data_IF_700132394334
#
_entry.id   IF_700132394334
#
_cell.length_a   1.000
_cell.length_b   1.000
_cell.length_c   1.000
_cell.angle_alpha   90.00
_cell.angle_beta   90.00
_cell.angle_gamma   90.00
#
_symmetry.space_group_name_H-M   'P 1'
#
loop_
_entity.id
_entity.type
_entity.pdbx_description
1 polymer ?
#
# COMPACT_ATOMS: atom_id res chain seq x y z
N UNK A 1 -11.25 -5.54 -3.41
CA UNK A 1 -11.89 -4.59 -2.34
C UNK A 1 -13.79 -5.02 -1.73
N UNK A 2 -13.53 -5.65 -0.63
CA UNK A 2 -14.80 -5.93 0.05
C UNK A 2 -15.57 -5.17 0.52
N UNK A 3 -16.73 -4.54 -0.19
CA UNK A 3 -17.25 -3.28 -0.02
C UNK A 3 -19.00 -3.96 0.23
N UNK A 4 -19.92 -4.36 1.16
CA UNK A 4 -21.05 -4.67 1.02
C UNK A 4 -21.87 -3.79 1.92
N UNK A 5 -23.04 -3.43 1.25
CA UNK A 5 -24.12 -2.12 1.53
C UNK A 5 -24.87 -2.78 2.54
N UNK A 6 -25.16 -2.54 3.56
CA UNK A 6 -25.73 -2.70 4.75
C UNK A 6 -26.59 -1.75 5.00
N UNK A 7 -28.33 -2.22 4.95
CA UNK A 7 -29.74 -0.67 4.89
C UNK A 7 -29.77 -0.69 6.46
N UNK A 8 -29.27 0.32 6.63
CA UNK A 8 -29.35 1.23 8.62
C UNK A 8 -30.77 1.44 8.39
N UNK A 9 -31.58 2.29 7.66
CA UNK A 9 -33.04 2.28 7.85
C UNK A 9 -33.47 2.29 6.49
N UNK A 10 -34.44 2.76 5.96
CA UNK A 10 -35.64 2.76 4.62
C UNK A 10 -34.44 3.51 3.75
N UNK A 11 -34.07 2.92 2.64
CA UNK A 11 -33.24 3.59 1.90
C UNK A 11 -32.25 4.27 2.02
N UNK A 12 -31.17 3.86 3.24
CA UNK A 12 -30.08 4.64 4.03
C UNK A 12 -29.63 3.32 3.84
N UNK A 13 -28.01 3.69 3.38
CA UNK A 13 -27.32 1.98 3.40
C UNK A 13 -25.86 2.65 4.22
N UNK A 14 -25.25 2.09 4.72
CA UNK A 14 -24.14 1.94 5.45
C UNK A 14 -22.78 1.16 4.74
N UNK A 15 -21.72 1.84 4.05
CA UNK A 15 -20.81 0.86 3.87
C UNK A 15 -19.95 0.04 5.07
N UNK A 16 -19.86 -1.00 4.50
CA UNK A 16 -19.34 -2.07 5.36
C UNK A 16 -17.70 -2.98 4.81
N UNK A 17 -16.38 -2.70 5.08
CA UNK A 17 -15.42 -2.89 4.58
C UNK A 17 -14.68 -3.63 5.55
N UNK A 18 -13.78 -4.68 4.56
CA UNK A 18 -12.50 -5.89 5.01
C UNK A 18 -13.69 -7.37 5.72
N UNK A 19 -12.39 -7.82 5.74
CA UNK A 19 -13.13 -9.19 6.63
C UNK A 19 -12.94 -9.57 8.25
N UNK A 20 -13.93 -10.14 8.80
CA UNK A 20 -14.10 -10.91 10.30
C UNK A 20 -13.15 -11.95 10.06
N UNK A 21 -12.24 -12.04 11.50
CA UNK A 21 -11.52 -13.42 11.11
C UNK A 21 -11.79 -14.34 11.05
N UNK A 22 -13.29 -14.68 11.27
CA UNK A 22 -13.82 -16.04 10.84
C UNK A 22 -14.13 -15.97 9.10
N UNK A 23 -13.84 -15.05 8.67
CA UNK A 23 -14.17 -15.13 6.98
C UNK A 23 -12.69 -15.15 6.44
N UNK A 24 -11.68 -15.93 7.09
CA UNK A 24 -10.35 -16.09 6.25
C UNK A 24 -10.21 -17.75 6.23
N UNK A 25 -9.89 -18.26 5.38
CA UNK A 25 -9.66 -20.07 5.38
C UNK A 25 -8.07 -19.90 4.49
N UNK A 26 -7.37 -20.82 5.19
CA UNK A 26 -6.09 -20.58 5.26
C UNK A 26 -5.76 -21.18 3.52
N UNK A 27 -5.06 -20.68 2.80
CA UNK A 27 -4.71 -20.78 1.32
C UNK A 27 -4.94 -19.80 0.35
N UNK A 28 -6.10 -19.03 0.77
CA UNK A 28 -7.00 -18.16 0.12
C UNK A 28 -6.29 -17.08 -0.51
N UNK A 29 -6.30 -16.91 -1.66
CA UNK A 29 -5.61 -15.71 -2.69
C UNK A 29 -6.45 -14.50 -2.66
N UNK A 30 -6.33 -13.28 -2.19
CA UNK A 30 -7.19 -12.31 -2.08
C UNK A 30 -6.53 -11.66 -2.95
N UNK A 31 -6.90 -10.97 -4.48
CA UNK A 31 -6.75 -9.87 -5.21
C UNK A 31 -7.29 -8.45 -4.83
N UNK A 32 -6.15 -7.51 -5.22
CA UNK A 32 -6.25 -6.71 -4.28
C UNK A 32 -6.22 -5.31 -5.80
N UNK A 33 -7.24 -4.49 -5.65
CA UNK A 33 -7.64 -3.78 -6.87
C UNK A 33 -7.79 -1.93 -6.13
N UNK A 34 -7.68 -1.00 -6.85
CA UNK A 34 -7.56 -1.00 -8.05
C UNK A 34 -5.90 -1.12 -7.91
N UNK A 35 -5.14 -1.15 -9.06
CA UNK A 35 -3.45 -1.26 -9.22
C UNK A 35 -3.02 0.37 -8.77
N UNK A 36 -1.89 0.52 -8.14
CA UNK A 36 -1.29 2.07 -8.40
C UNK A 36 -0.45 2.19 -9.20
N UNK A 37 -0.06 3.09 -10.32
CA UNK A 37 1.15 3.94 -10.66
C UNK A 37 1.45 4.67 -9.99
N UNK A 38 3.06 4.73 -9.94
CA UNK A 38 3.89 5.43 -8.86
C UNK A 38 4.16 6.32 -9.79
N UNK A 39 4.35 7.79 -9.20
CA UNK A 39 5.16 8.68 -10.00
C UNK A 39 6.36 9.38 -9.14
N UNK A 40 6.92 10.29 -9.99
CA UNK A 40 8.50 10.84 -9.65
C UNK A 40 7.84 11.36 -8.14
N UNK A 41 6.52 12.52 -8.72
CA UNK A 41 6.15 13.07 -7.30
C UNK A 41 6.17 11.99 -5.83
N UNK A 42 4.93 11.03 -6.43
CA UNK A 42 4.84 9.79 -4.72
C UNK A 42 6.37 9.81 -4.03
N UNK A 43 7.36 9.10 -5.24
CA UNK A 43 8.49 8.96 -4.59
C UNK A 43 9.76 9.90 -4.50
N UNK A 44 9.46 11.20 -4.15
CA UNK A 44 9.75 12.51 -3.81
C UNK A 44 9.57 13.04 -2.98
N UNK A 45 7.97 12.60 -2.89
CA UNK A 45 7.74 13.22 -1.55
C UNK A 45 7.88 12.47 -0.42
N UNK A 46 7.47 10.92 -0.30
CA UNK A 46 7.54 9.62 0.46
C UNK A 46 9.16 9.62 0.78
N UNK A 47 9.99 9.84 0.48
CA UNK A 47 11.39 9.73 0.27
C UNK A 47 12.17 11.07 1.26
N UNK A 48 11.17 11.97 1.26
CA UNK A 48 12.14 13.31 2.04
C UNK A 48 10.98 13.89 3.10
N UNK A 49 9.87 13.16 2.94
CA UNK A 49 8.82 12.98 4.08
C UNK A 49 9.28 11.92 5.32
N UNK A 50 10.01 10.81 4.37
CA UNK A 50 10.89 10.21 5.76
C UNK A 50 11.80 10.09 6.21
N UNK A 51 12.28 11.80 6.01
CA UNK A 51 13.78 11.72 5.98
C UNK A 51 15.30 10.69 5.08
N UNK A 52 14.76 10.31 4.43
CA UNK A 52 15.37 9.19 3.82
C UNK A 52 16.47 10.49 2.76
N UNK A 53 17.60 10.91 2.64
CA UNK A 53 18.38 12.04 2.17
C UNK A 53 19.45 11.07 1.16
N UNK A 54 18.95 9.74 0.38
CA UNK A 54 19.70 9.21 -0.74
C UNK A 54 19.30 9.91 -1.91
N UNK A 55 20.11 10.87 -2.58
CA UNK A 55 19.38 11.59 -4.08
C UNK A 55 19.25 10.38 -4.70
N UNK A 56 19.57 9.25 -4.73
CA UNK A 56 19.26 8.18 -6.21
C UNK A 56 17.85 8.16 -6.23
N UNK A 57 17.15 8.29 -5.27
CA UNK A 57 15.50 8.54 -4.90
C UNK A 57 14.78 9.97 -5.35
N UNK A 58 15.25 11.01 -5.77
CA UNK A 58 14.48 12.08 -6.24
C UNK A 58 15.83 13.15 -7.09
N UNK A 59 17.07 12.80 -7.25
CA UNK A 59 17.91 13.81 -8.01
C UNK A 59 18.45 13.14 -9.31
N UNK A 60 17.54 13.59 -10.53
CA UNK A 60 17.94 12.51 -11.85
C UNK A 60 19.13 12.98 -12.01
N UNK A 61 20.09 13.77 -11.74
CA UNK A 61 21.52 14.12 -12.54
C UNK A 61 22.22 13.14 -11.80
N UNK A 62 22.16 12.91 -10.70
CA UNK A 62 22.94 11.66 -9.44
C UNK A 62 22.33 10.63 -10.06
N UNK A 63 21.20 10.49 -10.12
CA UNK A 63 20.87 9.18 -10.92
C UNK A 63 21.22 8.76 -11.91
N UNK A 64 21.41 9.65 -13.15
CA UNK A 64 21.89 9.55 -14.47
C UNK A 64 23.13 8.78 -14.74
N UNK A 65 24.16 8.81 -13.13
CA UNK A 65 25.66 8.19 -13.65
C UNK A 65 25.50 6.86 -12.47
N UNK A 66 24.39 6.49 -12.25
CA UNK A 66 24.05 4.76 -11.72
C UNK A 66 23.81 4.25 -12.74
N UNK A 67 23.85 2.66 -12.30
CA UNK A 67 23.35 1.65 -13.31
C UNK A 67 21.84 1.95 -13.59
N UNK A 68 20.84 2.40 -12.75
CA UNK A 68 19.35 2.77 -13.03
C UNK A 68 19.16 4.03 -14.19
N UNK A 69 19.95 4.54 -14.17
CA UNK A 69 20.13 5.62 -15.31
C UNK A 69 18.83 6.59 -14.83
N UNK A 70 18.18 6.70 -13.80
CA UNK A 70 17.19 7.63 -13.15
C UNK A 70 16.96 7.15 -11.83
N UNK A 71 16.23 7.72 -11.54
CA UNK A 71 15.78 8.09 -9.83
C UNK A 71 14.93 6.52 -9.77
N UNK A 72 15.29 5.72 -8.62
CA UNK A 72 15.12 4.45 -8.33
C UNK A 72 13.34 5.21 -7.26
N UNK A 73 12.55 4.00 -7.37
CA UNK A 73 11.73 3.96 -6.55
C UNK A 73 12.09 3.59 -5.08
N UNK A 74 12.09 4.63 -3.90
CA UNK A 74 12.26 3.78 -2.35
C UNK A 74 11.36 2.81 -2.23
N UNK A 75 12.55 1.77 -1.89
CA UNK A 75 11.74 0.01 -1.50
C UNK A 75 10.95 0.90 -0.78
N UNK A 76 10.70 1.52 0.37
CA UNK A 76 9.82 1.70 1.66
C UNK A 76 8.81 2.04 1.33
N UNK A 77 8.64 2.63 0.00
CA UNK A 77 7.13 3.20 -0.61
C UNK A 77 6.64 1.85 -0.87
N UNK A 78 7.21 1.25 -1.61
CA UNK A 78 6.87 0.16 -2.21
C UNK A 78 6.37 -0.59 -1.27
N UNK A 79 6.77 -1.13 0.06
CA UNK A 79 6.15 -1.69 1.14
C UNK A 79 4.74 -0.89 1.37
N UNK A 80 5.46 0.31 1.72
CA UNK A 80 3.99 1.33 2.06
C UNK A 80 2.34 1.02 1.56
N UNK A 81 2.67 0.87 -0.25
CA UNK A 81 1.86 0.95 -0.93
C UNK A 81 1.32 -0.31 -0.96
N UNK A 82 2.01 -1.69 -0.82
CA UNK A 82 1.62 -2.84 -1.04
C UNK A 82 0.41 -3.28 0.11
N UNK A 83 1.22 -2.56 1.23
CA UNK A 83 0.11 -3.24 2.19
C UNK A 83 -1.11 -1.80 2.53
N UNK A 84 -0.82 -1.01 2.29
CA UNK A 84 -2.06 -0.16 1.99
C UNK A 84 -3.40 -0.63 1.14
N UNK A 85 -2.85 -1.06 0.01
CA UNK A 85 -3.67 -1.77 -0.67
C UNK A 85 -4.13 -2.46 -0.57
N UNK A 86 -3.81 -4.03 0.65
CA UNK A 86 -4.64 -4.84 1.21
C UNK A 86 -5.84 -4.48 2.02
N UNK A 87 -5.70 -2.87 2.72
CA UNK A 87 -6.14 -2.72 3.57
C UNK A 87 -7.72 -2.86 3.73
N UNK A 88 -8.46 -2.52 2.84
CA UNK A 88 -10.04 -2.34 2.23
C UNK A 88 -10.57 -4.09 2.45
N UNK A 89 -9.53 -5.23 2.62
CA UNK A 89 -9.79 -6.42 2.77
C UNK A 89 -9.35 -6.98 4.40
N UNK A 90 -8.14 -6.71 3.96
CA UNK A 90 -7.39 -7.58 5.25
C UNK A 90 -7.67 -7.08 6.59
N UNK A 91 -7.66 -5.53 6.56
CA UNK A 91 -6.89 -5.10 7.90
C UNK A 91 -8.14 -3.89 8.54
N UNK A 92 -9.17 -3.76 7.81
CA UNK A 92 -10.11 -2.86 8.04
C UNK A 92 -10.78 -2.86 9.34
N UNK A 93 -11.09 -3.77 9.51
CA UNK A 93 -11.39 -4.46 11.15
C UNK A 93 -10.43 -4.95 12.05
N UNK A 94 -9.12 -4.66 11.36
CA UNK A 94 -8.06 -5.95 12.27
C UNK A 94 -7.44 -4.28 13.63
N UNK A 95 -7.41 -5.14 14.39
CA UNK A 95 -7.00 -3.97 15.97
C UNK A 95 -5.70 -3.44 15.76
N UNK A 96 -4.72 -3.79 15.13
CA UNK A 96 -2.63 -3.80 14.88
C UNK A 96 -2.42 -4.46 13.67
N UNK A 97 -1.88 -4.47 13.38
CA UNK A 97 -0.45 -4.98 12.75
C UNK A 97 0.75 -5.25 13.40
N UNK A 98 0.73 -6.23 13.60
CA UNK A 98 1.51 -7.00 14.70
C UNK A 98 3.05 -6.93 14.66
N UNK A 99 3.06 -7.25 13.44
CA UNK A 99 4.73 -6.64 12.19
C UNK A 99 4.87 -7.22 10.69
N UNK A 100 6.30 -7.58 10.50
CA UNK A 100 6.25 -7.76 9.42
C UNK A 100 7.56 -9.06 9.07
N UNK A 101 7.26 -10.11 8.71
CA UNK A 101 8.35 -10.75 8.26
C UNK A 101 8.60 -11.29 6.59
N UNK A 102 10.12 -11.89 6.61
CA UNK A 102 10.30 -12.15 4.97
C UNK A 102 10.21 -11.22 4.00
N UNK A 103 10.09 -10.06 4.31
CA UNK A 103 10.34 -8.97 3.54
C UNK A 103 11.45 -8.52 2.18
N UNK A 104 11.66 -8.93 1.69
CA UNK A 104 12.64 -8.56 0.53
C UNK A 104 12.84 -7.60 -0.40
N UNK A 105 13.40 -6.52 -0.88
CA UNK A 105 13.62 -5.53 -1.67
C UNK A 105 14.74 -5.57 -2.52
#
# INVERSE_FOLDING_TARGET
MVVERKEIAPGRYRESYGRYFEDFEVGDIYEHRPGRTITETDNTWFTLLTMNTHPLHFDVEYAANTEFGRPLVNSALTLAIVAGMSVSDLSQKAIANLGWSDIRL
#
